data_IF_459149200547
#
_entry.id   IF_459149200547
#
_cell.length_a   1.000
_cell.length_b   1.000
_cell.length_c   1.000
_cell.angle_alpha   90.00
_cell.angle_beta   90.00
_cell.angle_gamma   90.00
#
_symmetry.space_group_name_H-M   'P 1'
#
loop_
_entity.id
_entity.type
_entity.pdbx_description
1 polymer ?
#
# COMPACT_ATOMS: atom_id res chain seq x y z
N UNK A 1 -64.13 28.59 4.26
CA UNK A 1 -63.71 27.52 5.07
C UNK A 1 -63.69 26.31 4.29
N UNK A 2 -63.23 25.93 2.93
CA UNK A 2 -63.23 24.91 2.05
C UNK A 2 -61.19 25.26 1.90
N UNK A 3 -60.70 26.00 1.98
CA UNK A 3 -59.39 26.08 2.02
C UNK A 3 -58.19 25.61 3.00
N UNK A 4 -58.84 26.18 4.21
CA UNK A 4 -58.31 25.03 5.32
C UNK A 4 -58.34 23.80 5.25
N UNK A 5 -58.84 22.86 4.55
CA UNK A 5 -58.91 21.65 4.55
C UNK A 5 -57.90 21.50 3.41
N UNK A 6 -57.88 21.81 2.33
CA UNK A 6 -56.84 21.33 1.44
C UNK A 6 -55.30 21.73 1.83
N UNK A 7 -55.08 22.98 2.68
CA UNK A 7 -53.66 22.43 3.55
C UNK A 7 -53.58 21.79 4.45
N UNK A 8 -54.22 21.15 4.99
CA UNK A 8 -53.86 20.06 5.84
C UNK A 8 -53.81 18.67 5.74
N UNK A 9 -54.57 18.45 4.44
CA UNK A 9 -54.18 17.51 3.37
C UNK A 9 -52.71 17.51 3.01
N UNK A 10 -52.87 18.85 2.30
CA UNK A 10 -51.23 19.01 2.33
C UNK A 10 -49.66 18.60 3.02
N UNK A 11 -50.45 19.07 4.06
CA UNK A 11 -49.19 18.94 5.18
C UNK A 11 -49.25 17.29 5.39
N UNK A 12 -50.39 16.47 5.41
CA UNK A 12 -50.42 15.39 6.38
C UNK A 12 -50.08 14.72 5.53
N UNK A 13 -49.27 15.08 3.65
CA UNK A 13 -49.01 14.45 2.84
C UNK A 13 -47.64 14.47 3.20
N UNK A 14 -47.17 15.40 3.16
CA UNK A 14 -45.96 15.95 3.03
C UNK A 14 -45.67 15.17 4.29
N UNK A 15 -45.98 15.08 5.52
CA UNK A 15 -45.41 14.38 6.96
C UNK A 15 -45.15 12.67 6.62
N UNK A 16 -46.32 12.29 5.41
CA UNK A 16 -46.20 11.14 4.98
C UNK A 16 -45.07 10.70 4.38
N UNK A 17 -44.84 11.65 3.51
CA UNK A 17 -43.45 11.40 2.74
C UNK A 17 -42.07 11.51 2.85
N UNK A 18 -42.01 12.60 4.19
CA UNK A 18 -40.68 12.53 5.13
C UNK A 18 -40.63 11.21 5.20
N UNK A 19 -41.80 10.73 5.98
CA UNK A 19 -41.42 9.48 7.00
C UNK A 19 -41.08 8.08 6.17
N UNK A 20 -41.90 7.66 4.74
CA UNK A 20 -41.38 6.84 4.23
C UNK A 20 -39.78 7.12 4.36
N UNK A 21 -39.29 8.47 3.55
CA UNK A 21 -37.95 8.60 3.37
C UNK A 21 -37.11 8.26 4.70
N UNK A 22 -37.28 8.63 5.62
CA UNK A 22 -37.10 8.65 6.75
C UNK A 22 -36.68 6.89 7.24
N UNK A 23 -37.50 5.90 6.57
CA UNK A 23 -38.05 4.07 6.99
C UNK A 23 -37.19 4.18 6.12
N UNK A 24 -37.23 4.37 4.40
CA UNK A 24 -36.21 3.81 4.06
C UNK A 24 -34.44 4.01 3.99
N UNK A 25 -34.29 5.03 4.31
CA UNK A 25 -32.98 5.87 5.20
C UNK A 25 -32.70 4.68 6.48
N UNK A 26 -33.44 4.74 7.24
CA UNK A 26 -33.14 3.84 8.35
C UNK A 26 -33.06 1.79 8.06
N UNK A 27 -33.91 1.65 6.94
CA UNK A 27 -33.62 0.32 6.67
C UNK A 27 -32.45 0.50 5.66
N UNK A 28 -32.12 1.34 5.04
CA UNK A 28 -30.59 1.06 4.38
C UNK A 28 -29.55 1.30 5.09
N UNK A 29 -29.46 1.33 5.87
CA UNK A 29 -28.41 1.85 7.43
C UNK A 29 -28.32 0.22 8.26
N UNK A 30 -29.39 0.10 8.21
CA UNK A 30 -29.29 -1.46 8.89
C UNK A 30 -29.16 -2.30 7.87
N UNK A 31 -29.50 -2.53 6.59
CA UNK A 31 -29.17 -3.32 5.57
C UNK A 31 -27.52 -3.55 5.29
N UNK A 32 -27.03 -1.96 5.44
CA UNK A 32 -25.44 -2.09 5.66
C UNK A 32 -24.73 -2.28 6.40
N UNK A 33 -25.65 -2.48 8.08
CA UNK A 33 -24.68 -2.63 9.53
C UNK A 33 -24.86 -4.44 9.88
N UNK A 34 -25.89 -4.66 9.33
CA UNK A 34 -26.15 -6.38 9.85
C UNK A 34 -25.20 -7.28 8.49
N UNK A 35 -24.16 -7.73 9.13
CA UNK A 35 -23.75 -8.80 8.56
C UNK A 35 -24.14 -10.13 7.92
N UNK A 36 -23.70 -9.94 6.94
CA UNK A 36 -24.24 -10.69 5.85
C UNK A 36 -23.98 -12.32 6.13
N UNK A 37 -24.95 -13.19 6.66
CA UNK A 37 -24.73 -14.73 7.04
C UNK A 37 -25.27 -15.20 5.62
N UNK A 38 -24.02 -15.55 4.95
CA UNK A 38 -24.39 -15.97 3.36
C UNK A 38 -23.50 -17.25 4.44
N UNK A 39 -24.45 -18.38 3.62
CA UNK A 39 -23.96 -19.79 3.97
C UNK A 39 -22.58 -19.93 3.15
N UNK A 40 -20.82 -20.32 4.72
CA UNK A 40 -19.92 -20.31 4.30
C UNK A 40 -19.66 -21.25 2.95
N UNK A 41 -19.02 -20.94 2.05
CA UNK A 41 -18.51 -21.84 1.18
C UNK A 41 -17.53 -22.76 1.92
N UNK A 42 -17.59 -24.13 1.94
CA UNK A 42 -16.59 -25.11 2.72
C UNK A 42 -15.24 -24.90 2.42
N UNK A 43 -14.89 -23.78 1.16
CA UNK A 43 -13.73 -24.34 0.90
C UNK A 43 -12.86 -22.74 1.11
N UNK A 44 -13.76 -21.68 2.00
CA UNK A 44 -12.77 -20.27 2.20
C UNK A 44 -12.17 -21.39 3.81
N UNK A 45 -11.29 -20.76 4.46
CA UNK A 45 -11.29 -20.68 5.68
C UNK A 45 -11.77 -19.67 6.69
N UNK A 46 -12.51 -20.49 7.71
CA UNK A 46 -13.20 -19.77 8.45
C UNK A 46 -12.29 -18.83 9.46
N UNK A 47 -12.28 -17.82 9.28
CA UNK A 47 -11.01 -16.68 9.87
C UNK A 47 -11.45 -16.89 11.48
N UNK A 48 -12.77 -17.16 12.01
CA UNK A 48 -12.86 -17.20 13.36
C UNK A 48 -11.86 -18.76 13.78
N UNK A 49 -12.20 -19.66 13.25
CA UNK A 49 -10.93 -20.78 13.58
C UNK A 49 -10.03 -21.16 13.29
N UNK A 50 -9.48 -19.93 12.87
CA UNK A 50 -7.94 -19.52 12.86
C UNK A 50 -7.89 -19.07 14.33
N UNK A 51 -8.68 -18.22 14.47
CA UNK A 51 -8.21 -17.45 15.97
C UNK A 51 -8.47 -18.23 17.14
N UNK A 52 -8.85 -19.66 16.98
CA UNK A 52 -9.42 -20.45 18.32
C UNK A 52 -8.40 -21.45 18.23
N UNK A 53 -7.64 -21.96 17.21
CA UNK A 53 -6.23 -22.83 17.00
C UNK A 53 -4.82 -22.19 17.20
N UNK A 54 -4.92 -20.74 17.11
CA UNK A 54 -3.39 -20.08 17.86
C UNK A 54 -3.92 -19.88 19.26
N UNK A 55 -3.23 -20.31 20.36
CA UNK A 55 -3.20 -19.92 21.67
C UNK A 55 -3.07 -18.56 21.48
N UNK A 56 -3.55 -17.62 22.45
CA UNK A 56 -3.07 -16.33 22.57
C UNK A 56 -1.55 -16.46 22.40
N UNK A 57 -1.45 -15.29 21.30
CA UNK A 57 0.28 -14.79 21.15
C UNK A 57 0.44 -13.87 22.50
N UNK A 58 1.09 -14.29 23.26
CA UNK A 58 1.59 -13.35 23.87
C UNK A 58 2.21 -12.41 23.68
N UNK A 59 1.44 -11.03 23.69
CA UNK A 59 2.18 -10.08 22.94
C UNK A 59 3.10 -9.35 23.55
N UNK A 60 2.95 -9.65 25.09
CA UNK A 60 4.62 -9.25 25.74
C UNK A 60 5.63 -9.94 25.87
N UNK A 61 5.41 -10.97 24.48
CA UNK A 61 6.57 -12.37 24.26
C UNK A 61 7.21 -11.69 22.93
N UNK A 62 6.56 -10.70 22.09
CA UNK A 62 7.37 -10.45 20.70
C UNK A 62 8.59 -9.03 21.32
N UNK A 63 9.51 -9.68 21.93
CA UNK A 63 10.79 -9.18 21.54
C UNK A 63 10.97 -8.32 20.09
N UNK A 64 10.39 -7.20 20.32
CA UNK A 64 10.38 -6.07 19.32
C UNK A 64 12.06 -5.49 19.71
N UNK A 65 12.82 -5.29 18.77
CA UNK A 65 14.10 -5.18 18.49
C UNK A 65 13.46 -3.19 19.29
N UNK A 66 13.91 -2.81 20.19
CA UNK A 66 13.69 -1.61 20.14
C UNK A 66 13.94 -0.52 19.15
N UNK A 67 13.62 0.02 18.34
CA UNK A 67 14.45 1.09 17.41
C UNK A 67 15.52 1.99 18.18
N UNK A 68 16.90 1.60 17.49
CA UNK A 68 18.29 2.24 18.27
C UNK A 68 17.87 3.61 17.68
N UNK A 69 16.85 3.76 16.82
CA UNK A 69 17.15 5.47 16.47
C UNK A 69 17.72 5.84 15.46
N UNK A 70 17.88 4.89 14.38
CA UNK A 70 19.27 5.01 13.50
C UNK A 70 18.37 4.35 12.07
N UNK A 71 19.51 4.92 10.71
CA UNK A 71 18.36 4.80 9.71
C UNK A 71 19.40 3.47 9.00
N UNK A 72 19.03 2.42 8.98
CA UNK A 72 19.71 1.48 8.13
C UNK A 72 19.20 1.43 6.82
N UNK A 73 20.11 2.73 6.26
CA UNK A 73 20.41 2.41 4.42
C UNK A 73 21.29 2.00 4.08
N UNK A 74 20.64 0.96 3.24
CA UNK A 74 21.51 -0.70 2.36
C UNK A 74 22.32 0.59 1.34
N UNK A 75 23.63 0.12 1.55
CA UNK A 75 25.04 0.48 1.53
C UNK A 75 25.01 -0.49 -0.24
N UNK A 76 26.31 0.02 -0.87
CA UNK A 76 26.57 -0.76 -2.04
C UNK A 76 27.47 -1.96 -2.04
N UNK A 77 26.69 -2.89 -1.99
CA UNK A 77 27.67 -4.19 -2.16
C UNK A 77 28.07 -5.00 -3.27
N UNK A 78 28.56 -6.11 -3.07
CA UNK A 78 28.94 -7.04 -4.48
C UNK A 78 27.04 -7.30 -5.14
N UNK A 79 26.99 -7.90 -5.94
CA UNK A 79 25.93 -8.40 -7.11
C UNK A 79 25.23 -9.42 -6.24
N UNK A 80 24.49 -9.53 -5.59
CA UNK A 80 23.46 -10.45 -5.09
C UNK A 80 22.94 -11.36 -5.92
N UNK A 81 22.79 -10.95 -7.41
CA UNK A 81 22.66 -12.07 -8.58
C UNK A 81 21.13 -11.67 -8.87
N UNK A 82 20.83 -12.69 -9.51
CA UNK A 82 18.79 -12.45 -10.05
C UNK A 82 18.09 -13.27 -9.21
N UNK A 83 19.03 -14.24 -8.49
CA UNK A 83 17.77 -15.01 -7.21
C UNK A 83 17.50 -14.34 -6.27
N UNK A 84 18.55 -13.57 -5.74
CA UNK A 84 18.10 -12.64 -4.74
C UNK A 84 16.75 -11.39 -4.83
N UNK A 85 16.71 -10.78 -6.24
CA UNK A 85 15.31 -10.43 -6.36
C UNK A 85 14.50 -11.45 -6.94
N UNK A 86 14.63 -12.47 -7.50
CA UNK A 86 13.26 -13.46 -7.60
C UNK A 86 12.88 -14.05 -6.38
N UNK A 87 13.57 -14.29 -5.57
CA UNK A 87 13.16 -14.65 -3.87
C UNK A 87 12.30 -13.70 -3.23
N UNK A 88 12.69 -12.54 -3.16
CA UNK A 88 12.01 -11.71 -2.52
C UNK A 88 10.59 -11.15 -3.30
N UNK A 89 9.78 -10.27 -2.14
CA UNK A 89 7.94 -9.84 -3.04
C UNK A 89 8.60 -8.59 -2.91
N UNK A 90 7.49 -7.72 -3.72
CA UNK A 90 7.73 -6.48 -3.86
C UNK A 90 6.11 -5.95 -3.79
N UNK A 91 5.78 -4.97 -2.77
CA UNK A 91 4.85 -4.17 -2.83
C UNK A 91 4.46 -2.69 -3.59
N UNK A 92 3.87 -3.20 -4.70
CA UNK A 92 4.13 -1.86 -5.72
C UNK A 92 2.95 -0.63 -5.60
N UNK A 93 2.98 0.54 -6.03
CA UNK A 93 1.78 1.50 -6.58
C UNK A 93 2.23 1.89 -8.28
N UNK A 94 1.59 2.70 -8.36
CA UNK A 94 1.44 3.20 -9.55
C UNK A 94 2.58 3.78 -10.39
N UNK A 95 3.89 3.85 -9.50
CA UNK A 95 5.14 4.15 -10.37
C UNK A 95 5.90 3.18 -10.97
N UNK A 96 5.50 2.00 -10.13
CA UNK A 96 6.76 0.69 -10.27
C UNK A 96 5.48 -0.27 -11.19
N UNK A 97 4.61 -0.40 -11.12
CA UNK A 97 3.66 -1.12 -11.58
C UNK A 97 3.72 -2.22 -12.52
N UNK A 98 4.67 -1.66 -13.84
CA UNK A 98 5.68 -2.34 -14.70
C UNK A 98 6.94 -3.69 -14.11
N UNK A 99 6.87 -3.47 -12.78
CA UNK A 99 7.51 -4.62 -12.02
C UNK A 99 6.38 -6.07 -12.39
N UNK A 100 4.83 -5.72 -12.37
CA UNK A 100 3.82 -6.80 -11.96
C UNK A 100 3.36 -6.82 -13.49
N UNK A 101 2.94 -6.17 -14.21
CA UNK A 101 2.27 -6.00 -15.41
C UNK A 101 3.19 -6.71 -16.41
N UNK A 102 4.69 -6.53 -16.57
CA UNK A 102 5.72 -7.19 -17.06
C UNK A 102 6.52 -8.50 -16.93
N UNK A 103 5.60 -8.75 -15.75
CA UNK A 103 6.25 -10.16 -14.93
C UNK A 103 8.03 -9.84 -15.27
N UNK A 104 8.52 -8.58 -14.36
CA UNK A 104 10.19 -7.99 -14.92
C UNK A 104 10.71 -8.80 -13.32
N UNK A 105 10.53 -8.98 -12.35
CA UNK A 105 11.08 -9.20 -11.01
C UNK A 105 11.71 -11.40 -11.47
N UNK A 106 10.50 -11.78 -12.06
CA UNK A 106 10.51 -12.98 -11.57
C UNK A 106 10.24 -13.94 -10.71
N UNK A 107 9.86 -12.86 -9.47
CA UNK A 107 9.22 -13.52 -8.48
C UNK A 107 7.86 -12.77 -8.32
N UNK A 108 7.25 -12.49 -6.95
CA UNK A 108 5.59 -11.88 -6.41
C UNK A 108 6.19 -10.73 -6.81
N UNK A 109 4.90 -9.85 -7.40
CA UNK A 109 4.98 -8.55 -7.73
C UNK A 109 3.66 -7.81 -6.86
N UNK A 110 2.93 -7.71 -5.72
CA UNK A 110 1.73 -7.24 -5.40
C UNK A 110 1.41 -5.54 -5.46
N UNK A 111 0.08 -5.72 -6.13
CA UNK A 111 -0.48 -4.17 -5.71
C UNK A 111 -1.97 -4.62 -6.36
N UNK A 112 -2.43 -3.25 -6.18
CA UNK A 112 -3.74 -3.40 -5.86
C UNK A 112 -4.52 -3.80 -7.68
N UNK A 113 -5.44 -4.33 -8.15
CA UNK A 113 -6.18 -4.63 -9.41
C UNK A 113 -5.57 -3.37 -10.55
N UNK A 114 -6.08 -1.84 -9.63
CA UNK A 114 -5.95 -0.90 -10.89
C UNK A 114 -4.33 -0.83 -10.88
N UNK A 115 -3.35 -0.80 -10.22
CA UNK A 115 -1.88 -0.49 -9.68
C UNK A 115 -1.89 0.45 -8.75
N UNK A 116 -2.86 1.22 -8.23
CA UNK A 116 -2.67 2.11 -7.54
C UNK A 116 -3.12 1.70 -6.20
N UNK A 117 -2.19 2.74 -4.90
CA UNK A 117 -2.10 1.72 -3.67
C UNK A 117 -2.08 3.64 -2.92
N UNK A 118 -3.02 4.35 -2.80
CA UNK A 118 -3.36 6.07 -2.61
C UNK A 118 -2.52 5.91 -0.59
N UNK A 119 -2.10 6.54 -0.58
CA UNK A 119 -1.55 6.73 1.03
C UNK A 119 -2.33 7.32 2.19
N UNK A 120 -3.47 7.81 1.06
CA UNK A 120 -4.34 8.62 2.31
C UNK A 120 -5.31 7.28 3.07
N UNK A 121 -5.38 5.91 2.14
CA UNK A 121 -6.14 4.90 2.56
C UNK A 121 -5.57 3.49 3.04
N UNK A 122 -4.43 3.82 3.36
CA UNK A 122 -3.83 2.13 3.74
C UNK A 122 -4.28 1.42 4.54
N UNK A 123 -5.29 1.75 5.34
CA UNK A 123 -5.95 0.12 6.18
C UNK A 123 -6.73 -0.39 5.15
N UNK A 124 -7.32 0.17 4.33
CA UNK A 124 -7.94 -0.39 3.45
C UNK A 124 -7.66 -0.91 1.69
N UNK A 125 -6.32 -1.12 1.66
CA UNK A 125 -5.87 -1.65 0.78
C UNK A 125 -6.16 -2.81 0.83
N UNK A 126 -6.17 -3.42 -0.74
CA UNK A 126 -6.27 -4.59 -1.18
C UNK A 126 -5.31 -5.17 -2.61
N UNK A 127 -4.92 -5.84 -2.22
CA UNK A 127 -3.75 -5.83 -3.60
C UNK A 127 -4.67 -7.53 -4.27
N UNK A 128 -4.01 -7.27 -5.20
CA UNK A 128 -3.98 -8.92 -6.40
C UNK A 128 -3.10 -10.33 -5.86
N UNK A 129 -3.82 -11.19 -4.98
CA UNK A 129 -3.28 -11.89 -4.57
C UNK A 129 -3.01 -12.81 -5.76
N UNK A 130 -1.97 -13.94 -5.78
CA UNK A 130 -1.47 -15.22 -6.57
C UNK A 130 -2.56 -15.86 -7.32
N UNK A 131 -3.64 -16.21 -6.28
CA UNK A 131 -4.70 -17.09 -6.49
C UNK A 131 -6.31 -16.60 -7.14
N UNK A 132 -6.08 -15.16 -7.58
CA UNK A 132 -6.73 -13.91 -7.82
C UNK A 132 -7.60 -13.21 -7.04
N UNK A 133 -7.80 -13.74 -5.65
CA UNK A 133 -8.23 -13.18 -4.19
C UNK A 133 -7.43 -11.44 -4.29
N UNK A 134 -8.85 -10.97 -3.54
CA UNK A 134 -8.32 -9.48 -2.88
C UNK A 134 -7.93 -9.55 -1.62
N UNK A 135 -6.44 -9.35 -0.91
CA UNK A 135 -6.33 -9.36 0.12
C UNK A 135 -5.73 -8.16 0.93
N UNK A 136 -5.62 -7.73 1.71
CA UNK A 136 -4.71 -6.91 2.60
C UNK A 136 -3.69 -7.38 2.76
N UNK A 137 -2.15 -6.18 2.17
CA UNK A 137 -0.59 -6.61 2.49
C UNK A 137 -0.79 -7.50 3.43
N UNK A 138 -0.99 -6.95 4.70
CA UNK A 138 -0.73 -7.41 5.67
C UNK A 138 -1.24 -8.92 6.08
N UNK A 139 -2.04 -9.67 5.31
CA UNK A 139 -2.86 -11.35 5.41
C UNK A 139 -1.83 -11.75 4.32
N UNK A 140 -1.25 -10.89 3.03
CA UNK A 140 -0.37 -11.48 1.94
C UNK A 140 0.87 -11.80 2.82
N UNK A 141 1.29 -10.81 3.63
CA UNK A 141 2.83 -11.29 4.52
C UNK A 141 2.61 -12.64 5.24
N UNK A 142 1.50 -12.59 6.07
CA UNK A 142 0.88 -13.49 6.58
C UNK A 142 0.65 -14.92 6.24
N UNK A 143 0.29 -14.73 4.99
CA UNK A 143 0.20 -16.71 3.79
C UNK A 143 1.61 -16.95 3.21
N UNK A 144 1.99 -16.00 2.98
CA UNK A 144 3.58 -16.46 2.20
C UNK A 144 4.49 -16.16 2.90
N UNK A 145 4.65 -15.05 3.94
CA UNK A 145 6.24 -15.26 4.56
C UNK A 145 7.41 -15.05 4.08
N UNK A 146 7.22 -13.90 2.95
CA UNK A 146 8.64 -13.99 2.52
C UNK A 146 9.77 -13.05 3.31
N UNK A 147 10.91 -14.06 2.94
CA UNK A 147 12.09 -13.81 3.38
C UNK A 147 12.65 -12.24 3.58
N UNK A 148 12.44 -11.69 2.23
CA UNK A 148 12.28 -10.11 1.48
C UNK A 148 11.20 -9.30 1.34
N UNK A 149 10.98 -8.35 1.72
CA UNK A 149 9.81 -7.44 1.40
C UNK A 149 10.28 -6.72 1.07
N UNK A 150 10.07 -6.11 -0.54
CA UNK A 150 10.70 -4.40 -0.64
C UNK A 150 9.00 -3.79 -0.52
N UNK A 151 8.83 -2.98 0.31
CA UNK A 151 7.59 -1.52 -0.08
C UNK A 151 8.54 -0.37 -1.04
N UNK A 152 8.37 -0.89 -2.31
CA UNK A 152 8.24 0.31 -3.28
C UNK A 152 6.92 1.28 -3.99
N UNK A 153 6.37 1.66 -2.85
CA UNK A 153 4.94 2.64 -2.68
C UNK A 153 5.66 4.10 -1.61
N UNK A 154 4.36 4.45 -1.87
CA UNK A 154 4.10 5.98 -1.89
C UNK A 154 4.47 7.46 -2.49
N UNK A 155 4.32 7.34 -4.06
CA UNK A 155 3.72 7.62 -5.14
C UNK A 155 2.25 8.22 -5.49
N UNK A 156 1.39 7.41 -4.58
CA UNK A 156 0.02 7.49 -4.84
C UNK A 156 -0.60 8.47 -3.83
N UNK A 157 -1.08 9.60 -4.43
CA UNK A 157 -1.95 10.45 -3.76
C UNK A 157 -0.96 11.16 -2.38
N UNK A 158 0.39 11.21 -3.06
CA UNK A 158 1.53 11.75 -1.70
C UNK A 158 1.06 13.49 -2.04
N UNK A 159 0.83 14.65 -3.02
CA UNK A 159 0.06 15.57 -2.95
C UNK A 159 -1.16 15.79 -1.98
N UNK A 160 -1.73 14.76 -1.51
CA UNK A 160 -2.96 15.36 -0.47
C UNK A 160 -2.98 14.76 0.36
N UNK A 161 -2.07 14.25 0.97
CA UNK A 161 -1.39 13.45 2.26
C UNK A 161 -0.30 14.70 2.98
N UNK A 162 -0.90 14.59 4.39
CA UNK A 162 -0.33 15.27 5.34
C UNK A 162 1.16 14.54 5.47
N UNK A 163 2.05 15.35 5.81
CA UNK A 163 3.52 14.42 6.02
C UNK A 163 3.18 13.84 7.58
N UNK A 164 2.53 14.24 8.54
CA UNK A 164 2.28 13.19 9.93
C UNK A 164 1.74 12.32 9.06
N UNK A 165 -0.04 12.18 8.62
CA UNK A 165 -0.23 11.16 8.23
C UNK A 165 0.51 10.37 7.29
N UNK A 166 1.39 10.66 6.55
CA UNK A 166 2.14 9.62 5.68
C UNK A 166 3.18 9.25 6.46
N UNK A 167 3.34 9.13 7.36
CA UNK A 167 4.50 8.95 8.33
C UNK A 167 3.72 7.99 8.78
N UNK A 168 2.91 8.06 10.07
CA UNK A 168 1.99 7.52 10.90
C UNK A 168 1.16 6.35 10.17
N UNK A 169 0.84 6.23 8.57
CA UNK A 169 -0.29 5.17 7.92
C UNK A 169 1.43 4.53 7.81
N UNK A 170 2.23 4.89 7.56
CA UNK A 170 3.74 4.42 6.53
C UNK A 170 4.31 3.31 7.73
N UNK A 171 4.44 3.63 8.60
CA UNK A 171 5.06 3.17 9.78
C UNK A 171 4.01 1.67 10.77
N UNK A 172 2.84 2.33 10.73
CA UNK A 172 1.17 1.36 10.64
C UNK A 172 1.11 0.08 9.83
N UNK A 173 1.48 0.23 8.69
CA UNK A 173 1.88 -0.47 7.78
C UNK A 173 2.89 -1.73 7.75
N UNK A 174 3.92 -0.97 8.49
CA UNK A 174 5.35 -1.80 8.50
C UNK A 174 5.41 -2.40 9.66
N UNK A 175 4.89 -2.27 10.87
CA UNK A 175 4.74 -2.80 11.88
C UNK A 175 3.53 -4.10 12.08
N UNK A 176 2.29 -3.29 11.29
CA UNK A 176 1.53 -4.60 11.34
C UNK A 176 1.84 -5.57 9.88
N UNK A 177 3.00 -5.63 9.16
CA UNK A 177 3.67 -6.44 8.54
C UNK A 177 4.45 -7.44 9.38
N UNK A 178 5.35 -6.37 10.10
CA UNK A 178 6.39 -7.73 11.08
C UNK A 178 5.51 -8.34 12.12
N UNK A 179 4.15 -8.01 12.93
CA UNK A 179 3.44 -8.55 13.58
C UNK A 179 2.92 -9.90 13.02
N UNK A 180 2.58 -9.53 11.53
CA UNK A 180 1.75 -10.69 10.90
C UNK A 180 3.08 -12.01 10.39
N UNK A 181 4.40 -11.28 10.12
CA UNK A 181 5.53 -12.29 9.95
C UNK A 181 7.01 -11.27 10.00
N UNK A 182 7.07 -12.32 11.41
CA UNK A 182 7.84 -11.49 12.21
C UNK A 182 9.44 -11.95 11.33
N UNK A 183 10.04 -13.14 10.67
CA UNK A 183 10.64 -13.52 10.04
C UNK A 183 11.23 -12.59 8.56
N UNK A 184 10.00 -12.25 8.38
CA UNK A 184 10.61 -11.27 7.15
C UNK A 184 11.08 -9.90 7.16
N UNK A 185 12.05 -9.63 6.65
CA UNK A 185 12.97 -8.26 6.45
C UNK A 185 12.47 -7.27 5.58
N UNK A 186 12.17 -6.61 6.09
CA UNK A 186 10.93 -5.16 5.12
C UNK A 186 12.43 -4.20 4.61
N UNK A 187 12.29 -3.71 3.42
CA UNK A 187 13.33 -2.64 2.95
C UNK A 187 12.40 -1.96 2.39
N UNK A 188 12.02 -0.58 2.57
CA UNK A 188 11.32 0.65 1.91
C UNK A 188 12.20 1.35 1.33
N UNK A 189 11.79 1.60 -0.16
CA UNK A 189 12.11 1.78 -1.53
C UNK A 189 12.33 3.57 -1.20
N UNK A 190 13.40 4.29 -1.74
CA UNK A 190 12.89 5.89 -1.83
C UNK A 190 11.73 5.61 -3.56
N UNK A 191 10.90 6.98 -3.32
CA UNK A 191 9.58 6.81 -5.04
C UNK A 191 10.63 7.78 -5.83
N UNK A 192 10.75 6.69 -7.08
CA UNK A 192 11.20 7.18 -8.14
C UNK A 192 10.52 8.81 -8.48
N UNK A 193 11.77 10.16 -8.77
CA UNK A 193 10.98 11.34 -9.62
C UNK A 193 10.00 11.21 -10.78
N UNK A 194 9.71 12.24 -11.40
CA UNK A 194 8.68 12.49 -12.49
C UNK A 194 9.67 12.91 -13.53
N UNK A 195 8.94 12.80 -14.44
CA UNK A 195 10.24 13.79 -15.70
C UNK A 195 10.03 15.04 -15.62
N UNK A 196 10.80 16.16 -15.84
CA UNK A 196 10.58 17.60 -16.15
C UNK A 196 9.55 17.82 -16.79
N UNK A 197 9.12 17.51 -17.39
CA UNK A 197 7.89 17.80 -18.22
C UNK A 197 6.65 17.05 -18.02
N UNK A 198 6.76 16.11 -16.75
CA UNK A 198 5.64 15.81 -15.96
C UNK A 198 4.46 17.13 -16.04
N UNK A 199 3.08 16.77 -16.12
CA UNK A 199 2.17 17.37 -15.68
C UNK A 199 1.02 16.93 -15.40
N UNK A 200 0.38 16.31 -14.43
CA UNK A 200 -1.09 15.55 -14.24
C UNK A 200 -1.85 16.12 -12.97
N UNK A 201 -2.82 16.20 -13.25
CA UNK A 201 -4.22 16.28 -11.92
C UNK A 201 -4.06 15.66 -10.69
N UNK A 202 -2.55 14.88 -10.23
CA UNK A 202 -2.13 14.38 -9.25
C UNK A 202 -0.91 15.29 -8.80
N UNK A 203 -0.67 16.52 -9.30
CA UNK A 203 -0.07 17.32 -8.81
C UNK A 203 1.08 17.00 -8.33
N UNK A 204 2.33 15.51 -8.70
CA UNK A 204 3.25 14.92 -8.51
C UNK A 204 3.75 15.95 -8.92
N UNK A 205 5.31 15.88 -8.45
CA UNK A 205 6.70 16.34 -8.42
C UNK A 205 8.41 16.14 -8.04
N UNK A 206 8.57 16.18 -8.86
CA UNK A 206 10.07 15.49 -8.22
C UNK A 206 10.66 16.20 -6.99
N UNK A 207 10.62 16.98 -6.30
CA UNK A 207 10.13 18.01 -5.08
C UNK A 207 9.57 17.24 -4.33
N UNK A 208 8.12 16.78 -4.39
CA UNK A 208 7.85 16.30 -3.50
C UNK A 208 7.96 14.74 -3.61
N UNK A 209 8.40 13.75 -4.71
CA UNK A 209 9.07 12.79 -4.43
C UNK A 209 9.85 12.57 -3.63
N UNK A 210 11.20 13.66 -4.05
CA UNK A 210 12.51 13.52 -2.48
C UNK A 210 11.67 13.99 -1.47
N UNK A 211 10.30 15.17 -1.09
CA UNK A 211 10.47 14.95 0.47
C UNK A 211 9.69 13.48 0.99
N UNK A 212 8.90 13.11 -0.07
CA UNK A 212 8.18 11.49 0.43
C UNK A 212 9.32 10.56 0.41
N UNK A 213 10.37 10.85 -0.29
CA UNK A 213 10.93 9.62 0.16
C UNK A 213 12.08 9.84 1.36
N UNK A 214 12.13 11.25 1.75
CA UNK A 214 12.38 11.65 3.66
C UNK A 214 11.49 11.04 4.43
N UNK A 215 10.27 11.42 4.27
CA UNK A 215 9.22 10.64 4.96
C UNK A 215 9.77 9.36 4.95
N UNK A 216 9.69 8.41 3.92
CA UNK A 216 9.72 7.19 4.23
C UNK A 216 10.99 6.88 5.33
N UNK A 217 12.24 7.50 5.00
CA UNK A 217 13.73 7.38 5.90
C UNK A 217 12.99 7.57 7.06
N UNK A 218 12.35 8.79 7.62
CA UNK A 218 11.92 9.17 8.94
C UNK A 218 10.99 7.85 9.36
N UNK A 219 10.36 6.97 8.64
CA UNK A 219 8.95 5.93 9.24
C UNK A 219 10.29 4.82 9.42
N UNK A 220 11.06 5.03 8.61
CA UNK A 220 11.90 3.50 8.83
C UNK A 220 12.99 3.28 10.39
N UNK A 221 13.46 4.50 10.17
CA UNK A 221 13.99 5.13 11.61
C UNK A 221 13.34 4.94 12.26
N UNK A 222 11.75 5.43 13.04
CA UNK A 222 11.07 5.21 13.82
C UNK A 222 10.51 3.03 14.06
N UNK A 223 10.67 2.86 13.05
CA UNK A 223 10.14 1.40 13.25
C UNK A 223 11.35 0.19 13.32
N UNK A 224 12.63 1.24 12.82
CA UNK A 224 14.02 -0.06 13.23
C UNK A 224 14.35 -0.95 11.64
N UNK A 225 13.61 -0.50 10.31
CA UNK A 225 13.90 -0.99 9.14
C UNK A 225 14.78 -0.36 7.94
N UNK A 226 14.66 -1.29 7.02
CA UNK A 226 15.67 -0.97 5.78
C UNK A 226 15.35 0.19 5.24
N UNK A 227 15.99 1.11 4.36
CA UNK A 227 15.93 2.12 3.27
C UNK A 227 16.91 2.02 2.47
N UNK A 228 16.59 2.19 1.25
CA UNK A 228 17.07 1.73 0.13
C UNK A 228 16.54 2.83 -0.93
N UNK A 229 18.09 3.77 -1.51
CA UNK A 229 17.58 5.07 -2.21
C UNK A 229 17.80 4.59 -3.65
N UNK A 230 16.61 3.57 -4.09
CA UNK A 230 16.52 3.33 -5.81
C UNK A 230 15.93 4.66 -6.71
N UNK A 231 15.34 5.62 -6.20
CA UNK A 231 16.15 6.78 -7.23
C UNK A 231 16.64 7.42 -7.93
N UNK A 232 18.45 6.87 -7.68
CA UNK A 232 19.80 7.02 -7.83
C UNK A 232 19.49 6.02 -8.96
N UNK A 233 18.83 4.96 -9.09
CA UNK A 233 19.13 4.35 -10.30
C UNK A 233 18.63 4.81 -11.55
N UNK A 234 17.81 5.54 -11.04
CA UNK A 234 16.85 6.02 -12.65
C UNK A 234 16.75 7.70 -12.76
N UNK A 235 17.67 8.65 -11.69
CA UNK A 235 17.46 9.93 -12.13
C UNK A 235 19.03 10.56 -13.10
N UNK A 236 18.03 11.55 -13.41
CA UNK A 236 18.76 12.19 -14.06
C UNK A 236 19.21 14.06 -13.85
N UNK A 237 19.95 14.58 -12.70
CA UNK A 237 19.55 15.32 -12.03
C UNK A 237 18.87 15.22 -10.88
N UNK A 238 17.52 16.09 -10.71
CA UNK A 238 16.66 16.10 -9.77
C UNK A 238 15.07 15.28 -10.16
N UNK A 239 15.05 15.12 -11.64
CA UNK A 239 13.60 14.76 -12.42
C UNK A 239 14.59 12.84 -12.81
N UNK A 240 13.33 12.38 -13.50
CA UNK A 240 13.54 10.87 -13.59
C UNK A 240 14.25 10.85 -15.25
N UNK A 241 14.86 10.12 -15.55
CA UNK A 241 15.81 10.39 -17.08
C UNK A 241 14.83 9.87 -17.90
N UNK A 242 14.11 10.67 -18.97
CA UNK A 242 13.37 10.21 -19.77
C UNK A 242 13.76 8.96 -20.18
N UNK A 243 14.68 8.44 -20.67
CA UNK A 243 15.08 7.00 -20.94
C UNK A 243 14.31 5.40 -20.24
N UNK A 244 13.99 6.16 -18.59
CA UNK A 244 13.31 4.81 -18.02
C UNK A 244 12.02 5.61 -17.59
N UNK A 245 11.54 6.55 -18.31
CA UNK A 245 9.97 6.74 -17.79
C UNK A 245 9.00 6.15 -19.47
N UNK A 246 7.97 6.03 -18.68
CA UNK A 246 6.80 5.24 -19.54
C UNK A 246 6.40 6.88 -20.41
N UNK A 247 5.64 6.70 -21.31
CA UNK A 247 4.91 7.71 -22.23
C UNK A 247 4.52 8.95 -21.21
N UNK A 248 3.46 8.45 -20.12
CA UNK A 248 3.32 8.82 -18.87
C UNK A 248 3.56 10.11 -18.16
N UNK A 249 5.58 10.17 -18.29
CA UNK A 249 6.15 11.10 -17.59
C UNK A 249 6.52 10.73 -16.15
N UNK A 250 5.49 9.97 -15.61
CA UNK A 250 5.39 9.41 -14.25
C UNK A 250 6.03 7.90 -14.20
N UNK A 251 5.70 6.71 -14.36
CA UNK A 251 6.08 5.31 -14.24
C UNK A 251 7.20 5.27 -15.10
N UNK A 252 7.87 3.79 -14.24
CA UNK A 252 9.17 3.53 -14.85
C UNK A 252 8.52 2.94 -16.13
N UNK A 253 9.24 2.35 -17.21
CA UNK A 253 9.15 1.52 -18.09
C UNK A 253 10.03 0.33 -18.02
N UNK A 254 9.94 -0.61 -18.66
CA UNK A 254 11.05 -1.64 -18.09
C UNK A 254 12.70 -1.93 -18.34
N UNK A 255 13.30 -0.38 -18.81
CA UNK A 255 14.38 -0.19 -18.78
C UNK A 255 14.87 0.52 -17.22
N UNK A 256 13.93 1.51 -16.82
CA UNK A 256 13.74 2.04 -15.55
C UNK A 256 13.54 1.11 -14.48
N UNK A 257 12.51 -0.17 -14.83
CA UNK A 257 12.27 -1.75 -13.44
C UNK A 257 13.97 -2.26 -13.79
N UNK A 258 14.10 -2.51 -14.57
CA UNK A 258 15.45 -3.68 -14.61
C UNK A 258 16.80 -2.41 -13.94
N UNK A 259 16.73 -0.88 -13.93
CA UNK A 259 17.94 0.20 -13.40
C UNK A 259 17.42 -0.32 -12.29
N UNK A 260 16.76 -0.19 -11.57
CA UNK A 260 15.97 -0.17 -9.74
C UNK A 260 16.66 -1.78 -9.46
N UNK A 261 16.14 -3.06 -10.09
CA UNK A 261 16.63 -3.94 -9.90
C UNK A 261 18.19 -3.98 -10.16
N UNK A 262 18.56 -3.79 -11.20
CA UNK A 262 20.01 -3.75 -10.66
C UNK A 262 20.77 -2.89 -9.35
N UNK A 263 20.09 -2.17 -9.33
CA UNK A 263 20.56 -1.35 -8.19
C UNK A 263 20.45 -2.00 -6.77
N UNK A 264 19.18 -2.68 -6.61
CA UNK A 264 18.83 -3.42 -5.45
C UNK A 264 19.60 -4.41 -5.16
N UNK A 265 20.00 -5.39 -6.27
CA UNK A 265 21.13 -6.44 -6.74
C UNK A 265 22.44 -6.11 -5.83
N UNK A 266 23.01 -4.96 -6.21
CA UNK A 266 24.12 -4.29 -5.63
C UNK A 266 23.94 -3.17 -4.08
N UNK A 267 22.89 -3.25 -3.59
CA UNK A 267 22.50 -2.84 -2.55
C UNK A 267 21.89 -3.26 -1.65
N UNK A 268 22.17 -4.76 -1.59
CA UNK A 268 21.76 -6.07 -0.83
C UNK A 268 21.61 -5.74 0.44
N UNK A 269 21.19 -6.82 1.48
CA UNK A 269 21.10 -7.11 2.96
C UNK A 269 22.30 -7.60 3.10
N UNK A 270 23.04 -7.44 3.97
CA UNK A 270 24.62 -8.15 4.16
C UNK A 270 23.89 -9.24 4.97
N UNK A 271 24.27 -10.67 4.47
CA UNK A 271 23.89 -11.88 5.36
C UNK A 271 25.19 -12.21 6.16
#
# INVERSE_FOLDING_TARGET
MFDRITGLKNILWAIGIVLCLVALFVGFVFSAVTPYHGDADPRTPNLNTIKEEKGTVDVDSLTFVEPDGELHELRQTTDAGEDYIRSAVFLTDSIMIAMRDQSLTGGDVWSSESGSLPMGNIATWNILYSDGSKISPVDACMITKPSVLFLCIGSDGLARVEKADFISGYESLIRAILVASPETTVVCCSIPPVTENYSALDDLTSDLTNEGSEWIREACREVGVYFVDVAQAVRSGVDLNPKYASANGKSLNAAGIQAVLGYLRTHAIDN
#
